data_IF_222199033007
#
_entry.id   IF_222199033007
#
_cell.length_a   1.000
_cell.length_b   1.000
_cell.length_c   1.000
_cell.angle_alpha   90.00
_cell.angle_beta   90.00
_cell.angle_gamma   90.00
#
_symmetry.space_group_name_H-M   'P 1'
#
loop_
_entity.id
_entity.type
_entity.pdbx_description
1 polymer ?
#
# COMPACT_ATOMS: atom_id res chain seq x y z
N UNK A 1 -27.75 2.63 7.59
CA UNK A 1 -27.32 1.10 6.94
C UNK A 1 -25.79 1.15 7.28
N UNK A 2 -25.49 0.66 7.55
CA UNK A 2 -24.16 0.34 8.12
C UNK A 2 -23.30 0.15 6.55
N UNK A 3 -22.37 1.21 6.38
CA UNK A 3 -21.75 1.02 4.84
C UNK A 3 -20.42 -0.08 5.67
N UNK A 4 -20.68 -1.55 5.57
CA UNK A 4 -19.68 -2.07 5.56
C UNK A 4 -18.55 -2.56 4.86
N UNK A 5 -17.21 -1.88 5.39
CA UNK A 5 -16.38 -2.44 4.70
C UNK A 5 -16.50 -3.86 4.12
N UNK A 6 -16.51 -3.96 3.04
CA UNK A 6 -16.41 -5.33 2.38
C UNK A 6 -15.05 -6.14 1.92
N UNK A 7 -14.21 -5.35 2.36
CA UNK A 7 -12.48 -6.05 1.93
C UNK A 7 -11.50 -5.94 3.53
N UNK A 8 -10.87 -7.14 3.75
CA UNK A 8 -10.31 -6.93 4.62
C UNK A 8 -9.01 -6.71 3.63
N UNK A 9 -7.78 -5.96 4.30
CA UNK A 9 -6.30 -5.71 4.10
C UNK A 9 -5.78 -6.50 4.70
N UNK A 10 -4.22 -7.10 4.03
CA UNK A 10 -3.30 -8.00 4.66
C UNK A 10 -1.81 -6.81 3.88
N UNK A 11 -0.96 -5.99 4.79
CA UNK A 11 -0.23 -5.54 4.39
C UNK A 11 0.90 -6.66 4.63
N UNK A 12 1.41 -6.80 3.36
CA UNK A 12 2.40 -7.87 3.00
C UNK A 12 3.98 -6.50 2.43
N UNK A 13 4.84 -7.19 3.72
CA UNK A 13 5.70 -6.12 3.17
C UNK A 13 7.03 -7.10 2.62
N UNK A 14 6.77 -7.59 1.22
CA UNK A 14 7.54 -8.40 0.31
C UNK A 14 8.76 -8.46 0.42
N UNK A 15 10.00 -7.01 0.87
CA UNK A 15 11.16 -6.95 0.87
C UNK A 15 11.81 -6.21 1.80
N UNK A 16 12.86 -6.00 2.66
CA UNK A 16 13.09 -4.83 3.15
C UNK A 16 14.57 -4.36 2.28
N UNK A 17 14.75 -5.08 0.79
CA UNK A 17 15.39 -4.27 0.39
C UNK A 17 14.84 -2.73 -0.52
N UNK A 18 15.91 -1.99 -0.79
CA UNK A 18 14.90 -0.57 -1.65
C UNK A 18 16.08 -0.12 -2.19
N UNK A 19 15.86 0.73 -3.10
CA UNK A 19 16.89 1.50 -3.90
C UNK A 19 16.88 2.57 -3.07
N UNK A 20 16.40 3.18 -2.56
CA UNK A 20 16.88 4.58 -1.69
C UNK A 20 16.94 4.43 -0.51
N UNK A 21 17.42 5.38 0.65
CA UNK A 21 17.70 5.24 1.86
C UNK A 21 17.22 6.89 2.97
N UNK A 22 15.50 6.67 2.47
CA UNK A 22 15.32 7.57 3.19
C UNK A 22 15.58 7.48 4.58
N UNK A 23 15.69 8.47 4.94
CA UNK A 23 16.12 9.11 6.28
C UNK A 23 15.00 8.63 7.70
N UNK A 24 13.79 8.52 7.04
CA UNK A 24 12.86 7.90 8.23
C UNK A 24 12.15 6.69 8.43
N UNK A 25 12.75 5.88 7.24
CA UNK A 25 12.47 4.60 6.98
C UNK A 25 12.31 3.87 7.77
N UNK A 26 11.25 3.13 8.34
CA UNK A 26 11.02 2.18 9.30
C UNK A 26 11.07 0.59 8.73
N UNK A 27 10.96 0.88 7.63
CA UNK A 27 11.12 -0.59 6.91
C UNK A 27 12.14 -1.34 6.99
N UNK A 28 12.39 -1.81 8.43
CA UNK A 28 13.96 -2.48 8.42
C UNK A 28 13.69 -3.80 9.36
N UNK A 29 14.64 -4.61 9.12
CA UNK A 29 14.16 -5.85 9.51
C UNK A 29 15.72 -6.59 9.72
N UNK A 30 16.83 -5.99 9.82
CA UNK A 30 18.04 -6.17 9.56
C UNK A 30 18.65 -7.43 8.54
N UNK A 31 18.62 -7.06 7.69
CA UNK A 31 18.53 -8.14 6.77
C UNK A 31 17.85 -10.00 6.87
N UNK A 32 16.93 -9.86 7.07
CA UNK A 32 15.91 -10.49 6.89
C UNK A 32 16.35 -11.77 6.38
N UNK A 33 16.41 -13.29 6.58
CA UNK A 33 15.94 -13.97 5.52
C UNK A 33 14.41 -14.09 4.97
N UNK A 34 15.02 -13.63 3.25
CA UNK A 34 13.45 -13.44 2.97
C UNK A 34 12.89 -14.49 2.42
N UNK A 35 11.28 -14.74 2.67
CA UNK A 35 10.78 -15.90 1.88
C UNK A 35 10.75 -15.66 0.42
N UNK A 36 10.52 -14.30 0.06
CA UNK A 36 10.41 -14.43 -1.29
C UNK A 36 11.87 -14.60 -2.23
N UNK A 37 13.08 -14.98 -1.51
CA UNK A 37 13.88 -15.31 -1.89
C UNK A 37 14.50 -16.42 -1.97
N UNK A 38 13.69 -17.15 -1.82
CA UNK A 38 13.33 -19.26 -1.06
C UNK A 38 12.63 -19.67 -1.80
N UNK A 39 13.12 -19.97 -3.08
CA UNK A 39 12.08 -21.15 -4.28
C UNK A 39 10.75 -20.88 -4.26
N UNK A 40 9.74 -21.31 -3.71
CA UNK A 40 8.18 -21.13 -3.54
C UNK A 40 7.86 -20.47 -2.10
N UNK A 41 8.06 -20.18 -1.24
CA UNK A 41 7.99 -19.78 0.15
C UNK A 41 7.15 -18.80 0.00
N UNK A 42 6.97 -17.85 -0.64
CA UNK A 42 6.33 -16.40 -0.40
C UNK A 42 4.98 -17.08 -1.14
N UNK A 43 5.09 -18.13 -2.55
CA UNK A 43 3.75 -18.47 -2.82
C UNK A 43 2.93 -19.80 -1.83
N UNK A 44 3.61 -20.33 -1.26
CA UNK A 44 3.28 -21.41 -0.37
C UNK A 44 2.76 -20.43 0.93
N UNK A 45 3.24 -19.43 1.13
CA UNK A 45 2.79 -18.60 2.00
C UNK A 45 1.10 -17.89 1.64
N UNK A 46 0.92 -17.85 0.70
CA UNK A 46 -0.04 -17.00 -0.33
C UNK A 46 -1.09 -17.44 -0.32
N UNK A 47 -0.32 -19.39 -0.63
CA UNK A 47 -1.59 -20.09 -0.53
C UNK A 47 -2.36 -20.62 0.82
N UNK A 48 -1.36 -21.00 1.72
CA UNK A 48 -1.98 -20.76 3.26
C UNK A 48 -2.77 -19.60 3.87
N UNK A 49 -2.35 -18.14 3.46
CA UNK A 49 -3.39 -16.80 3.24
C UNK A 49 -4.95 -17.13 3.25
N UNK A 50 -4.51 -17.68 1.24
CA UNK A 50 -5.79 -17.88 0.80
C UNK A 50 -6.70 -18.96 1.35
N UNK A 51 -6.50 -20.17 1.53
CA UNK A 51 -6.99 -20.86 2.32
C UNK A 51 -7.71 -20.45 3.66
N UNK A 52 -7.01 -20.19 4.67
CA UNK A 52 -7.40 -19.25 5.57
C UNK A 52 -8.49 -18.30 5.36
N UNK A 53 -8.35 -17.45 4.76
CA UNK A 53 -9.02 -16.04 4.51
C UNK A 53 -10.23 -16.48 3.53
N UNK A 54 -10.23 -17.24 3.15
CA UNK A 54 -11.15 -17.26 1.86
C UNK A 54 -12.01 -18.90 2.69
N UNK A 55 -11.87 -20.02 2.52
CA UNK A 55 -12.03 -21.27 2.71
C UNK A 55 -12.09 -22.33 4.34
N UNK A 56 -11.47 -20.97 5.35
CA UNK A 56 -11.51 -21.74 6.36
C UNK A 56 -12.47 -21.22 7.54
N UNK A 57 -13.36 -22.29 7.82
CA UNK A 57 -14.77 -22.38 8.57
C UNK A 57 -14.38 -21.93 10.18
N UNK A 58 -12.93 -21.94 10.84
CA UNK A 58 -12.35 -21.87 11.83
C UNK A 58 -11.67 -20.34 12.02
N UNK A 59 -12.07 -19.36 10.51
CA UNK A 59 -11.40 -18.11 11.03
C UNK A 59 -11.98 -17.39 11.66
N UNK A 60 -10.94 -16.99 12.84
CA UNK A 60 -11.68 -15.75 13.98
C UNK A 60 -11.73 -14.33 13.32
N UNK A 61 -11.10 -13.99 12.11
CA UNK A 61 -11.17 -12.85 11.76
C UNK A 61 -12.33 -12.54 11.15
N UNK A 62 -13.19 -13.73 10.35
CA UNK A 62 -14.37 -13.64 9.45
C UNK A 62 -15.10 -13.01 10.64
N UNK A 63 -15.26 -13.94 11.87
CA UNK A 63 -16.30 -13.62 12.71
C UNK A 63 -16.43 -12.87 13.67
N UNK A 64 -15.23 -11.45 13.28
CA UNK A 64 -15.21 -10.57 13.98
C UNK A 64 -15.59 -9.14 13.08
N UNK A 65 -15.08 -9.35 11.97
CA UNK A 65 -14.89 -8.71 10.55
C UNK A 65 -15.33 -9.73 9.60
N UNK A 66 -16.88 -9.21 9.70
CA UNK A 66 -17.54 -10.54 8.40
C UNK A 66 -16.83 -9.44 6.51
N UNK A 67 -15.53 -9.44 6.38
CA UNK A 67 -15.34 -8.84 5.23
C UNK A 67 -15.72 -9.42 3.81
N UNK A 68 -16.36 -9.39 2.61
CA UNK A 68 -16.48 -9.77 1.27
C UNK A 68 -15.33 -10.07 0.51
N UNK A 69 -14.34 -9.73 0.91
CA UNK A 69 -13.31 -9.41 -0.41
C UNK A 69 -11.60 -9.72 0.62
N UNK A 70 -11.00 -9.98 -0.07
CA UNK A 70 -9.41 -9.75 0.72
C UNK A 70 -8.58 -9.09 -0.36
N UNK A 71 -7.76 -8.48 0.25
CA UNK A 71 -6.45 -7.70 -0.62
C UNK A 71 -5.08 -7.41 -0.11
N UNK A 72 -4.04 -8.02 -1.06
CA UNK A 72 -2.86 -8.20 -0.37
C UNK A 72 -2.58 -6.76 -0.87
N UNK A 73 -2.20 -6.12 -0.12
CA UNK A 73 -1.10 -4.35 -0.37
C UNK A 73 0.35 -4.86 -0.32
N UNK A 74 1.10 -5.12 -1.29
CA UNK A 74 2.43 -5.38 -1.65
C UNK A 74 3.14 -4.04 -1.44
N UNK A 75 3.68 -3.96 0.03
CA UNK A 75 4.85 -2.97 0.63
C UNK A 75 6.03 -3.53 0.74
N UNK A 76 6.95 -2.49 1.64
CA UNK A 76 8.11 -3.30 2.33
C UNK A 76 9.26 -2.19 1.67
N UNK A 77 10.54 -2.43 1.52
CA UNK A 77 11.66 -1.60 0.68
C UNK A 77 11.13 -0.92 -0.49
N UNK A 78 11.28 -1.86 -1.69
CA UNK A 78 10.78 -1.63 -2.51
C UNK A 78 10.57 -2.95 -3.80
N UNK A 79 8.83 -3.11 -3.78
CA UNK A 79 8.37 -4.17 -4.62
C UNK A 79 9.43 -4.46 -5.55
N UNK A 80 8.85 -3.27 -6.61
CA UNK A 80 9.20 -3.26 -7.79
C UNK A 80 11.32 -3.66 -8.29
N UNK A 81 11.68 -3.67 -7.07
CA UNK A 81 13.18 -3.91 -7.29
C UNK A 81 13.28 -5.68 -7.29
N UNK A 82 12.56 -6.27 -7.04
CA UNK A 82 12.58 -7.50 -7.31
C UNK A 82 11.92 -8.05 -9.04
N UNK A 83 11.72 -7.30 -9.56
CA UNK A 83 11.67 -7.64 -10.80
C UNK A 83 10.50 -8.77 -11.36
N UNK A 84 10.85 -9.68 -11.97
CA UNK A 84 10.59 -11.04 -12.22
C UNK A 84 10.00 -12.01 -11.27
N UNK A 85 10.28 -11.53 -10.32
CA UNK A 85 10.01 -12.10 -8.65
C UNK A 85 8.76 -11.88 -8.50
N UNK A 86 9.01 -10.67 -8.01
CA UNK A 86 7.53 -9.62 -7.87
C UNK A 86 5.98 -9.58 -8.99
N UNK A 87 6.78 -10.36 -9.98
CA UNK A 87 5.87 -10.78 -11.64
C UNK A 87 4.92 -12.03 -11.40
N UNK A 88 5.86 -13.30 -10.66
CA UNK A 88 5.04 -14.31 -10.34
C UNK A 88 4.92 -14.16 -8.75
N UNK A 89 4.45 -12.81 -7.96
CA UNK A 89 4.12 -13.07 -6.75
C UNK A 89 2.43 -12.18 -7.36
N UNK A 90 2.65 -11.39 -8.13
CA UNK A 90 1.72 -10.24 -8.31
C UNK A 90 0.69 -11.37 -9.19
N UNK A 91 1.06 -12.23 -10.53
CA UNK A 91 0.14 -13.47 -11.04
C UNK A 91 -0.17 -14.49 -9.84
N UNK A 92 0.69 -15.27 -8.78
CA UNK A 92 -0.06 -16.49 -8.19
C UNK A 92 -1.18 -15.29 -6.94
N UNK A 93 -1.10 -14.45 -6.62
CA UNK A 93 -1.67 -13.41 -5.81
C UNK A 93 -3.11 -13.65 -6.07
N UNK A 94 -3.29 -12.96 -7.46
CA UNK A 94 -4.57 -12.94 -8.64
C UNK A 94 -4.96 -14.27 -8.42
N UNK A 95 -4.61 -15.36 -9.04
CA UNK A 95 -4.77 -16.86 -9.44
C UNK A 95 -5.76 -17.46 -7.94
N UNK A 96 -5.37 -16.74 -6.64
CA UNK A 96 -5.76 -17.13 -5.52
C UNK A 96 -6.86 -16.67 -5.18
N UNK A 97 -7.55 -14.90 -5.90
CA UNK A 97 -8.74 -14.97 -5.46
C UNK A 97 -8.30 -13.26 -4.71
N UNK A 98 -7.52 -12.77 -4.25
CA UNK A 98 -6.99 -11.88 -3.95
C UNK A 98 -7.06 -10.49 -4.63
N UNK A 99 -7.90 -9.56 -4.03
CA UNK A 99 -7.55 -7.98 -4.88
C UNK A 99 -6.45 -7.38 -4.42
N UNK A 100 -5.63 -6.57 -5.19
CA UNK A 100 -4.34 -6.13 -5.38
C UNK A 100 -3.76 -4.64 -5.40
N UNK A 101 -2.75 -3.94 -4.12
CA UNK A 101 -3.19 -3.11 -4.32
C UNK A 101 -0.81 -2.98 -4.09
N UNK A 102 -0.66 -1.66 -4.38
CA UNK A 102 0.95 -1.86 -4.19
C UNK A 102 1.61 -0.42 -3.71
N UNK A 103 1.93 -0.68 -2.64
CA UNK A 103 2.71 0.89 -2.50
C UNK A 103 4.27 1.21 -2.45
N UNK A 104 4.63 1.83 -3.38
CA UNK A 104 5.92 1.87 -4.18
C UNK A 104 6.59 3.35 -3.69
N UNK A 105 7.98 3.43 -3.82
CA UNK A 105 8.92 4.80 -4.10
C UNK A 105 8.29 5.13 -5.39
N UNK A 106 8.06 4.53 -6.57
CA UNK A 106 7.89 5.10 -8.02
C UNK A 106 8.98 5.06 -9.18
N UNK A 107 10.24 4.87 -8.76
CA UNK A 107 11.57 4.86 -9.37
C UNK A 107 11.36 3.64 -10.65
N UNK A 108 10.74 2.49 -10.04
CA UNK A 108 11.11 1.40 -11.12
C UNK A 108 9.69 1.04 -11.71
N UNK A 109 8.41 1.88 -11.37
CA UNK A 109 6.97 2.09 -11.81
C UNK A 109 7.42 2.56 -13.35
N UNK A 110 7.92 1.21 -14.27
CA UNK A 110 8.19 1.75 -15.61
C UNK A 110 7.02 1.46 -16.27
N UNK A 111 6.96 2.25 -17.70
CA UNK A 111 6.07 2.00 -18.90
C UNK A 111 5.54 0.30 -18.66
N UNK A 112 6.70 -0.63 -19.32
CA UNK A 112 6.77 -1.83 -19.46
C UNK A 112 5.85 -2.14 -18.12
N UNK A 113 5.90 -2.15 -16.65
CA UNK A 113 5.59 -2.45 -15.61
C UNK A 113 3.99 -2.22 -15.70
N UNK A 114 3.68 -1.08 -15.85
CA UNK A 114 2.43 -0.51 -15.83
C UNK A 114 1.12 -1.37 -16.97
N UNK A 115 1.93 -1.34 -18.38
CA UNK A 115 0.84 -2.07 -19.32
C UNK A 115 0.78 -3.67 -18.89
N UNK A 116 1.61 -4.34 -18.50
CA UNK A 116 1.67 -5.74 -18.32
C UNK A 116 1.03 -6.10 -16.88
N UNK A 117 1.19 -5.32 -15.82
CA UNK A 117 0.68 -5.67 -14.93
C UNK A 117 -0.51 -4.42 -13.79
N UNK A 118 -0.64 -2.81 -14.56
CA UNK A 118 -1.20 -1.98 -14.09
C UNK A 118 -2.50 -2.16 -13.93
N UNK A 119 -3.25 -3.63 -15.18
CA UNK A 119 -4.59 -3.31 -14.63
C UNK A 119 -4.91 -4.61 -13.59
N UNK A 120 -4.04 -5.35 -12.65
CA UNK A 120 -4.26 -6.01 -11.76
C UNK A 120 -4.52 -5.70 -10.50
N UNK A 121 -3.92 -4.35 -10.27
CA UNK A 121 -4.13 -3.95 -9.38
C UNK A 121 -5.50 -2.91 -8.91
N UNK A 122 -5.99 -3.07 -7.70
CA UNK A 122 -7.17 -2.00 -7.71
C UNK A 122 -6.57 -0.87 -7.32
N UNK A 123 -5.37 -0.71 -6.39
CA UNK A 123 -4.70 0.74 -5.93
C UNK A 123 -3.19 0.49 -6.46
N UNK A 124 -2.81 1.85 -6.69
CA UNK A 124 -1.44 2.15 -6.42
C UNK A 124 -1.44 3.83 -5.26
N UNK A 125 0.04 3.03 -4.53
CA UNK A 125 0.16 4.23 -3.61
C UNK A 125 1.64 4.61 -4.11
N UNK A 126 1.55 5.79 -4.48
CA UNK A 126 3.21 6.57 -4.66
C UNK A 126 3.42 7.05 -3.57
N UNK A 127 4.81 6.73 -3.11
CA UNK A 127 5.46 7.55 -2.01
C UNK A 127 6.17 9.00 -2.85
N UNK A 128 5.73 10.16 -2.39
CA UNK A 128 6.08 11.50 -2.81
C UNK A 128 6.16 12.15 -2.02
N UNK A 129 7.05 12.31 -1.25
CA UNK A 129 7.67 13.68 -0.31
C UNK A 129 7.98 15.14 -0.57
N UNK A 130 8.07 15.43 -2.09
CA UNK A 130 8.85 16.78 -2.76
C UNK A 130 8.88 16.50 -3.77
N UNK A 131 8.48 18.06 -4.31
CA UNK A 131 8.67 18.50 -6.02
C UNK A 131 9.83 19.08 -6.34
N UNK A 132 10.86 19.28 -5.49
CA UNK A 132 12.73 19.97 -5.34
C UNK A 132 13.21 18.42 -5.47
N UNK A 133 14.26 18.50 -5.96
CA UNK A 133 15.01 17.39 -6.23
C UNK A 133 16.04 18.00 -4.74
N UNK A 134 16.37 18.87 -4.39
CA UNK A 134 17.24 18.76 -3.12
C UNK A 134 17.13 18.52 -2.47
N UNK A 135 15.47 18.53 -1.98
CA UNK A 135 14.94 18.08 -1.15
C UNK A 135 14.91 16.16 -0.73
N UNK A 136 14.19 15.97 -1.90
CA UNK A 136 14.49 14.60 -2.12
C UNK A 136 15.94 13.72 -2.28
N UNK A 137 16.66 14.97 -2.48
CA UNK A 137 18.14 14.00 -2.20
C UNK A 137 18.73 13.90 -0.69
N UNK A 138 18.04 14.85 0.13
CA UNK A 138 18.58 15.21 1.77
C UNK A 138 17.30 14.46 2.29
N UNK A 139 16.19 14.42 1.89
CA UNK A 139 15.68 13.32 2.28
C UNK A 139 15.72 11.50 1.81
N UNK A 140 17.22 11.36 1.46
CA UNK A 140 17.49 10.28 0.53
C UNK A 140 16.74 9.40 -0.37
N UNK A 141 15.44 10.40 -0.48
CA UNK A 141 14.78 9.43 -2.60
C UNK A 141 15.82 9.82 -3.45
N UNK A 142 16.73 8.87 -3.69
CA UNK A 142 17.89 8.80 -4.65
C UNK A 142 18.22 7.53 -4.49
N UNK A 143 18.62 7.08 -5.91
CA UNK A 143 19.31 5.88 -6.10
C UNK A 143 20.77 6.33 -5.99
N UNK A 144 21.70 4.96 -6.01
CA UNK A 144 22.76 4.93 -5.88
C UNK A 144 23.42 5.85 -7.33
N UNK A 145 22.92 5.96 -8.40
CA UNK A 145 23.01 6.57 -9.49
C UNK A 145 22.79 7.54 -9.43
N UNK A 146 21.76 8.29 -8.71
CA UNK A 146 21.40 10.10 -8.68
C UNK A 146 20.29 10.12 -9.23
N UNK A 147 19.42 8.97 -9.21
CA UNK A 147 18.26 8.74 -9.98
C UNK A 147 17.24 9.10 -8.79
N UNK A 148 15.80 10.02 -9.04
CA UNK A 148 14.83 10.32 -8.15
C UNK A 148 13.89 10.68 -8.93
N UNK A 149 12.89 9.93 -8.55
CA UNK A 149 11.61 9.97 -9.31
C UNK A 149 10.64 11.12 -8.69
N UNK A 150 10.85 12.17 -9.74
CA UNK A 150 9.62 13.57 -9.75
C UNK A 150 8.48 13.58 -10.17
N UNK A 151 8.23 14.94 -10.12
CA UNK A 151 6.71 15.62 -10.47
C UNK A 151 6.34 15.23 -12.12
N UNK A 152 7.46 14.92 -12.31
CA UNK A 152 6.95 14.28 -14.08
C UNK A 152 6.96 13.11 -14.14
N UNK A 153 7.71 12.42 -13.64
CA UNK A 153 8.22 10.94 -13.36
C UNK A 153 6.12 10.29 -12.89
N UNK A 154 6.01 11.10 -11.89
CA UNK A 154 4.64 10.81 -11.12
C UNK A 154 3.49 10.72 -11.86
N UNK A 155 3.90 12.32 -12.27
CA UNK A 155 2.34 12.33 -13.59
C UNK A 155 1.93 11.44 -14.94
N UNK A 156 3.62 11.22 -15.73
CA UNK A 156 3.36 9.94 -16.19
C UNK A 156 2.80 9.02 -15.86
N UNK A 157 3.47 7.96 -14.73
CA UNK A 157 3.02 7.14 -14.12
C UNK A 157 1.61 7.09 -13.83
N UNK A 158 1.10 8.19 -13.47
CA UNK A 158 -0.43 8.30 -13.01
C UNK A 158 -1.32 8.32 -14.46
N UNK A 159 -1.00 8.77 -15.46
CA UNK A 159 -1.67 9.02 -16.52
C UNK A 159 -1.91 7.81 -17.35
N UNK A 160 -0.46 7.29 -17.32
CA UNK A 160 -0.14 5.72 -18.32
C UNK A 160 -0.97 4.18 -16.92
N UNK A 161 -1.01 4.81 -15.87
CA UNK A 161 -1.52 3.41 -15.06
C UNK A 161 -3.05 3.73 -15.42
N UNK A 162 -3.95 5.05 -15.41
CA UNK A 162 -5.49 5.36 -15.94
C UNK A 162 -5.94 4.68 -17.29
N UNK A 163 -4.61 5.16 -18.05
CA UNK A 163 -4.73 4.50 -19.67
C UNK A 163 -5.06 2.84 -19.52
N UNK A 164 -4.46 2.04 -19.20
CA UNK A 164 -4.38 0.76 -18.69
C UNK A 164 -5.61 0.07 -18.01
N UNK A 165 -5.91 0.97 -16.61
CA UNK A 165 -6.95 0.79 -15.74
C UNK A 165 -7.94 1.90 -15.52
N UNK A 166 -8.75 2.47 -16.25
CA UNK A 166 -9.45 3.61 -15.75
C UNK A 166 -10.20 3.55 -14.14
N UNK A 167 -10.34 2.61 -13.74
CA UNK A 167 -10.74 2.35 -11.92
C UNK A 167 -9.62 2.43 -11.12
N UNK A 168 -8.43 2.57 -11.49
CA UNK A 168 -7.43 2.35 -10.60
C UNK A 168 -7.64 3.34 -9.63
N UNK A 169 -7.61 3.34 -8.20
CA UNK A 169 -7.10 4.30 -7.01
C UNK A 169 -5.54 4.15 -6.56
N UNK A 170 -5.90 5.47 -7.51
CA UNK A 170 -4.44 6.56 -6.93
C UNK A 170 -4.55 6.68 -5.78
N UNK A 171 -3.25 6.77 -4.72
CA UNK A 171 -3.49 6.92 -3.70
C UNK A 171 -1.80 7.78 -3.82
N UNK A 172 -1.52 8.73 -3.12
CA UNK A 172 0.07 9.73 -2.77
C UNK A 172 0.25 9.51 -1.31
N UNK A 173 1.12 9.25 -0.83
CA UNK A 173 1.31 9.17 0.59
C UNK A 173 2.82 10.32 0.82
N UNK A 174 2.69 11.13 1.83
CA UNK A 174 3.82 12.23 1.52
C UNK A 174 3.83 11.89 3.23
N UNK A 175 5.30 12.14 3.59
CA UNK A 175 5.68 12.19 5.09
C UNK A 175 6.76 13.84 5.18
N UNK A 176 5.95 14.49 5.75
CA UNK A 176 5.97 15.78 6.30
C UNK A 176 7.03 15.85 6.69
N UNK A 177 8.10 16.56 6.76
CA UNK A 177 9.63 16.64 7.20
C UNK A 177 10.03 18.24 7.35
N UNK A 178 10.99 18.22 7.85
CA UNK A 178 11.85 19.58 8.24
C UNK A 178 12.13 19.93 6.22
N UNK A 179 12.24 18.81 5.94
CA UNK A 179 12.11 19.73 3.90
C UNK A 179 11.46 20.07 3.28
N UNK A 180 10.17 19.92 3.69
CA UNK A 180 9.10 20.02 2.74
C UNK A 180 7.82 20.19 3.15
N UNK A 181 7.81 20.31 4.53
CA UNK A 181 6.48 21.60 5.91
C UNK A 181 6.20 22.24 4.72
N UNK A 182 6.99 23.40 3.81
CA UNK A 182 6.66 24.50 3.44
C UNK A 182 6.01 24.45 2.16
N UNK A 183 6.27 23.28 1.77
CA UNK A 183 6.04 23.34 0.04
C UNK A 183 4.37 23.02 -0.11
N UNK A 184 4.01 23.45 -0.95
CA UNK A 184 2.32 23.49 -1.04
C UNK A 184 2.55 22.68 -2.94
N UNK A 185 1.76 21.47 -2.55
CA UNK A 185 1.60 20.40 -3.31
C UNK A 185 0.25 20.96 -3.78
N UNK A 186 -0.40 21.57 -3.91
CA UNK A 186 -1.52 22.04 -4.60
C UNK A 186 -1.84 22.04 -6.27
N UNK A 187 -1.42 22.31 -6.66
CA UNK A 187 -1.16 22.14 -8.06
C UNK A 187 -0.66 21.06 -8.82
N UNK A 188 0.33 20.11 -7.92
CA UNK A 188 0.50 19.02 -8.38
C UNK A 188 -0.74 17.94 -8.20
N UNK A 189 -1.24 18.25 -6.76
CA UNK A 189 -2.48 17.31 -6.39
C UNK A 189 -3.96 18.06 -7.36
N UNK A 190 -3.87 19.17 -7.78
CA UNK A 190 -4.82 19.07 -8.81
C UNK A 190 -4.72 18.75 -9.92
N UNK A 191 -3.17 18.60 -10.69
CA UNK A 191 -2.91 18.11 -12.21
C UNK A 191 -3.07 16.36 -11.72
N UNK A 192 -2.56 15.60 -10.86
CA UNK A 192 -2.60 13.82 -11.28
C UNK A 192 -3.93 13.82 -10.18
N UNK A 193 -4.96 14.30 -10.04
CA UNK A 193 -5.78 14.24 -9.08
C UNK A 193 -6.24 12.85 -8.65
N UNK A 194 -5.78 12.51 -7.51
CA UNK A 194 -5.57 11.30 -6.85
C UNK A 194 -6.84 11.22 -6.04
N UNK A 195 -7.52 10.20 -5.84
CA UNK A 195 -8.37 9.46 -5.48
C UNK A 195 -7.86 9.67 -3.44
N UNK A 196 -7.06 9.22 -2.81
CA UNK A 196 -6.24 9.93 -1.91
C UNK A 196 -5.28 10.35 -1.69
N UNK A 197 -4.84 11.49 -0.69
CA UNK A 197 -3.37 12.04 -0.30
C UNK A 197 -3.47 11.61 1.50
N UNK A 198 -2.63 10.48 1.44
CA UNK A 198 -2.35 10.85 3.09
C UNK A 198 -0.75 11.07 3.47
N UNK A 199 -1.33 12.23 4.35
CA UNK A 199 0.02 13.06 4.51
C UNK A 199 0.39 12.94 6.29
N UNK A 200 1.55 12.07 6.56
CA UNK A 200 1.96 11.56 7.73
C UNK A 200 2.92 12.55 8.23
N UNK A 201 2.96 12.98 9.36
CA UNK A 201 4.35 13.77 10.32
C UNK A 201 5.00 12.92 10.01
N UNK A 202 6.07 13.12 10.56
CA UNK A 202 7.74 12.12 10.48
C UNK A 202 7.51 11.83 11.30
N UNK A 203 7.93 10.25 11.71
CA UNK A 203 8.13 9.47 12.81
C UNK A 203 9.20 10.21 13.87
N UNK A 204 10.06 9.87 15.44
CA UNK A 204 11.78 9.87 15.34
C UNK A 204 11.93 8.84 15.56
N UNK A 205 12.12 7.83 13.69
CA UNK A 205 12.40 6.22 14.08
C UNK A 205 14.32 6.25 14.05
N UNK A 206 14.73 7.15 13.29
CA UNK A 206 16.18 6.89 12.76
C UNK A 206 16.74 8.06 12.98
N UNK A 207 16.26 9.41 12.95
CA UNK A 207 17.41 10.78 12.79
C UNK A 207 16.25 12.01 13.10
N UNK A 208 16.78 12.73 14.20
CA UNK A 208 15.84 13.83 14.65
C UNK A 208 15.78 15.35 13.73
N UNK A 209 16.51 15.48 12.95
CA UNK A 209 16.80 16.39 11.73
C UNK A 209 15.96 16.42 10.58
N UNK A 210 15.05 15.41 10.56
CA UNK A 210 14.23 15.32 9.78
C UNK A 210 12.65 16.26 10.55
N UNK A 211 12.81 15.94 11.64
CA UNK A 211 11.56 15.91 12.24
C UNK A 211 10.67 17.72 12.29
N UNK A 212 9.28 17.67 12.17
CA UNK A 212 8.98 18.66 12.53
C UNK A 212 7.78 18.95 13.61
N UNK A 213 7.77 20.01 14.08
CA UNK A 213 6.74 20.15 15.13
C UNK A 213 5.04 20.19 14.96
N UNK A 214 4.43 19.98 15.77
CA UNK A 214 2.86 19.59 15.63
C UNK A 214 2.53 21.22 14.96
N UNK A 215 3.19 22.39 15.47
CA UNK A 215 2.88 23.63 14.51
C UNK A 215 3.04 23.41 12.90
N UNK A 216 4.44 23.03 12.85
CA UNK A 216 4.53 23.30 11.52
C UNK A 216 3.77 22.03 10.91
N UNK A 217 3.59 20.76 11.18
CA UNK A 217 2.63 20.22 10.32
C UNK A 217 1.67 20.57 9.94
N UNK A 218 0.65 21.13 11.47
CA UNK A 218 -0.71 21.55 11.20
C UNK A 218 -0.26 22.74 10.16
N UNK A 219 0.49 23.66 10.09
CA UNK A 219 0.63 24.46 9.10
C UNK A 219 0.56 23.99 7.45
N UNK A 220 1.46 22.88 7.15
CA UNK A 220 1.31 22.14 6.45
C UNK A 220 -0.35 21.36 5.67
N UNK A 221 -1.08 20.96 6.86
CA UNK A 221 -2.04 20.68 6.79
C UNK A 221 -3.54 22.30 6.43
N UNK A 222 -3.11 23.33 7.32
CA UNK A 222 -4.05 24.44 6.66
C UNK A 222 -3.46 24.78 5.00
N UNK A 223 -2.11 24.75 4.94
CA UNK A 223 -1.96 25.06 3.76
C UNK A 223 -2.60 24.64 2.42
N UNK A 224 -2.87 23.46 2.98
CA UNK A 224 -3.34 22.28 2.00
C UNK A 224 -5.13 22.21 2.13
N UNK A 225 -6.16 22.85 2.82
CA UNK A 225 -7.34 22.93 3.06
C UNK A 225 -7.94 22.78 2.14
N UNK A 226 -7.79 23.68 0.82
CA UNK A 226 -8.71 23.24 -0.97
C UNK A 226 -8.55 21.55 -1.05
N UNK A 227 -7.78 20.81 -0.65
CA UNK A 227 -7.60 18.91 -0.58
C UNK A 227 -8.18 18.31 0.12
N UNK A 228 -9.11 19.29 1.36
CA UNK A 228 -9.68 18.34 2.19
C UNK A 228 -10.48 17.02 2.49
N UNK A 229 -11.06 17.08 1.18
CA UNK A 229 -11.82 15.91 0.54
C UNK A 229 -11.05 14.41 0.29
N UNK A 230 -10.01 15.04 -0.31
CA UNK A 230 -8.75 13.40 -0.49
C UNK A 230 -7.71 13.77 0.72
N UNK A 231 -7.49 14.54 1.29
CA UNK A 231 -6.17 14.53 2.08
C UNK A 231 -6.75 14.16 3.21
N UNK A 232 -6.10 12.73 3.78
CA UNK A 232 -6.39 12.36 5.47
C UNK A 232 -4.45 12.35 5.73
N UNK A 233 -4.92 13.67 7.14
CA UNK A 233 -4.02 13.72 7.92
C UNK A 233 -3.77 12.64 8.64
N UNK A 234 -2.25 12.17 9.36
CA UNK A 234 -2.24 11.51 10.27
C UNK A 234 -0.91 11.78 11.00
N UNK A 235 -1.21 12.06 12.11
CA UNK A 235 -0.24 12.39 13.30
C UNK A 235 0.29 10.91 13.84
N UNK A 236 1.54 11.13 14.68
CA UNK A 236 1.73 10.10 14.99
C UNK A 236 1.23 9.09 16.11
N UNK A 237 -0.01 9.45 16.90
CA UNK A 237 -0.85 9.06 17.57
C UNK A 237 -2.09 7.86 16.82
N UNK A 238 -2.13 8.47 15.59
CA UNK A 238 -3.20 7.12 15.09
C UNK A 238 -2.58 6.02 14.33
N UNK A 239 -1.52 5.73 14.58
CA UNK A 239 -0.79 4.55 13.85
C UNK A 239 -0.63 3.32 14.81
N UNK A 240 -1.29 2.88 16.04
CA UNK A 240 -0.97 2.02 16.69
C UNK A 240 -2.47 0.88 16.32
N UNK A 241 -2.28 -0.22 16.09
CA UNK A 241 -3.03 -1.61 16.13
C UNK A 241 -4.24 -1.82 15.16
N UNK A 242 -3.70 -0.97 13.99
CA UNK A 242 -4.80 -0.77 12.79
C UNK A 242 -4.49 -1.17 11.37
N UNK A 243 -3.16 -2.24 11.38
CA UNK A 243 -2.60 -3.10 10.45
C UNK A 243 -2.69 -3.74 10.43
N UNK A 244 -3.18 -4.99 9.84
CA UNK A 244 -3.07 -6.59 9.76
C UNK A 244 -1.46 -6.66 8.82
N UNK A 245 -0.53 -7.24 9.28
CA UNK A 245 0.85 -6.89 8.59
C UNK A 245 2.01 -8.34 8.20
N UNK A 246 2.61 -8.20 7.38
CA UNK A 246 3.09 -9.66 7.05
C UNK A 246 4.68 -8.85 7.15
N UNK A 247 5.60 -9.38 7.55
CA UNK A 247 6.88 -8.85 7.45
C UNK A 247 7.87 -9.79 5.52
N UNK A 248 8.85 -9.70 5.44
CA UNK A 248 9.70 -10.28 4.86
C UNK A 248 10.21 -12.10 5.07
N UNK A 249 9.83 -11.86 6.40
CA UNK A 249 9.81 -13.44 6.57
C UNK A 249 8.71 -14.15 6.40
N UNK A 250 7.81 -14.05 6.79
CA UNK A 250 6.29 -14.25 6.00
C UNK A 250 5.87 -14.52 7.76
N UNK A 251 6.14 -13.56 8.63
CA UNK A 251 5.54 -13.45 10.19
C UNK A 251 4.22 -12.46 9.90
N UNK A 252 3.47 -12.73 10.64
CA UNK A 252 2.65 -11.94 11.25
C UNK A 252 3.14 -10.56 12.45
N UNK A 253 3.03 -9.60 11.94
CA UNK A 253 3.72 -8.36 13.21
C UNK A 253 2.71 -7.37 13.69
N UNK A 254 3.00 -6.37 14.67
CA UNK A 254 2.16 -5.25 14.99
C UNK A 254 2.85 -4.71 15.99
N UNK A 255 2.64 -3.30 16.06
CA UNK A 255 3.35 -2.21 16.36
C UNK A 255 2.89 -2.72 18.23
N UNK A 256 4.20 -2.77 19.09
CA UNK A 256 3.92 -2.69 20.52
C UNK A 256 4.63 -1.61 21.43
N UNK A 257 4.06 -0.86 22.60
CA UNK A 257 4.69 0.03 23.35
C UNK A 257 5.62 -0.61 24.35
N UNK A 258 5.48 -2.24 24.40
CA UNK A 258 6.33 -2.80 25.69
C UNK A 258 7.15 -3.55 25.13
N UNK A 259 7.77 -3.83 23.49
CA UNK A 259 9.13 -4.33 23.06
C UNK A 259 9.34 -3.17 22.21
N UNK A 260 10.42 -3.51 21.82
CA UNK A 260 11.23 -2.67 20.68
C UNK A 260 10.22 -2.14 19.46
N UNK A 261 9.61 -1.52 19.69
CA UNK A 261 8.63 -1.08 18.49
C UNK A 261 7.57 -2.05 17.70
N UNK A 262 8.19 -3.18 18.13
CA UNK A 262 7.58 -4.14 17.31
C UNK A 262 7.21 -5.57 18.06
N UNK A 263 6.13 -6.59 17.61
CA UNK A 263 6.11 -7.63 18.59
C UNK A 263 5.85 -8.32 17.08
N UNK A 264 6.33 -9.75 17.05
CA UNK A 264 6.28 -10.96 15.77
C UNK A 264 5.83 -12.23 16.30
N UNK A 265 4.73 -12.59 15.44
CA UNK A 265 4.38 -13.89 15.71
C UNK A 265 5.48 -14.93 14.96
N UNK A 266 5.18 -16.47 15.10
CA UNK A 266 5.78 -17.36 14.57
C UNK A 266 5.46 -17.44 12.60
N UNK A 267 6.79 -18.05 12.10
CA UNK A 267 6.44 -18.34 10.72
C UNK A 267 5.18 -18.68 10.44
N UNK A 268 4.69 -18.22 9.48
CA UNK A 268 3.21 -18.70 8.75
C UNK A 268 3.45 -20.17 8.10
N UNK A 269 4.75 -20.21 7.62
CA UNK A 269 5.01 -21.66 7.07
C UNK A 269 4.90 -22.61 8.14
N UNK A 270 5.79 -22.21 9.50
CA UNK A 270 5.81 -22.96 10.16
C UNK A 270 4.39 -23.54 10.76
N UNK A 271 3.65 -22.93 11.35
CA UNK A 271 2.51 -22.99 12.50
C UNK A 271 1.45 -22.77 11.92
N UNK A 272 0.85 -22.18 10.32
CA UNK A 272 0.29 -21.96 9.75
C UNK A 272 -0.36 -20.77 10.48
N UNK A 273 -1.06 -19.95 9.28
CA UNK A 273 -2.15 -18.74 9.56
C UNK A 273 -2.59 -18.16 11.02
N UNK A 274 -3.64 -19.44 11.33
CA UNK A 274 -4.43 -18.99 12.86
C UNK A 274 -3.57 -19.31 14.01
N UNK A 275 -2.18 -19.81 14.00
CA UNK A 275 -1.58 -19.46 14.95
C UNK A 275 -0.94 -18.12 15.30
N UNK A 276 -0.17 -17.79 13.67
CA UNK A 276 0.78 -17.18 13.42
C UNK A 276 0.44 -15.60 13.55
N UNK A 277 -1.11 -15.57 13.76
CA UNK A 277 -2.24 -14.31 13.94
C UNK A 277 -2.17 -13.88 15.13
N UNK A 278 -2.34 -14.67 16.11
CA UNK A 278 -2.87 -14.64 17.39
C UNK A 278 -1.78 -13.45 18.47
N UNK A 279 -0.28 -12.76 17.61
CA UNK A 279 0.10 -12.04 17.86
C UNK A 279 -0.57 -10.30 18.04
N UNK A 280 -1.41 -10.87 16.68
CA UNK A 280 -2.51 -9.13 16.09
C UNK A 280 -3.60 -9.51 16.70
N UNK A 281 -3.65 -8.11 17.90
CA UNK A 281 -4.31 -7.44 18.67
C UNK A 281 -5.63 -6.68 17.72
N UNK A 282 -6.06 -6.30 16.22
CA UNK A 282 -6.48 -5.37 15.41
C UNK A 282 -7.84 -5.20 16.24
N UNK A 283 -7.72 -3.48 16.11
CA UNK A 283 -8.69 -2.15 16.45
C UNK A 283 -9.73 -2.45 15.75
N UNK A 284 -10.62 -3.13 15.23
CA UNK A 284 -11.42 -3.15 13.78
C UNK A 284 -11.91 -1.92 13.63
N UNK A 285 -12.53 -0.79 14.43
CA UNK A 285 -13.26 0.25 14.19
C UNK A 285 -11.98 1.49 13.44
N UNK A 286 -10.92 1.03 13.80
CA UNK A 286 -9.88 1.88 13.53
C UNK A 286 -9.19 1.57 11.82
N UNK A 287 -8.81 0.29 12.03
CA UNK A 287 -8.90 -0.95 10.67
C UNK A 287 -9.94 0.02 9.82
N UNK A 288 -11.19 -0.33 10.46
CA UNK A 288 -12.11 0.41 9.58
C UNK A 288 -11.96 1.80 9.05
N UNK A 289 -11.96 2.65 9.76
CA UNK A 289 -12.12 4.04 9.09
C UNK A 289 -11.11 4.29 8.38
N UNK A 290 -9.38 3.21 8.28
CA UNK A 290 -8.27 3.82 7.33
C UNK A 290 -8.71 3.17 5.84
N UNK A 291 -9.73 2.58 5.76
CA UNK A 291 -10.24 1.66 4.77
C UNK A 291 -11.45 2.10 4.38
N UNK A 292 -12.39 2.79 5.07
CA UNK A 292 -13.75 3.50 4.50
C UNK A 292 -13.22 4.06 2.91
N UNK A 293 -13.81 4.15 2.23
CA UNK A 293 -14.30 5.30 1.29
C UNK A 293 -15.15 5.87 2.00
N UNK A 294 -14.68 7.10 2.04
CA UNK A 294 -15.49 8.35 2.30
C UNK A 294 -15.85 8.62 1.43
N UNK A 295 -17.49 9.04 1.16
CA UNK A 295 -18.20 9.26 -0.16
C UNK A 295 -17.46 10.26 -1.04
N UNK A 296 -18.11 9.88 -2.04
CA UNK A 296 -19.40 10.00 -3.26
C UNK A 296 -19.17 9.99 -4.22
N UNK A 297 -19.68 8.44 -5.03
CA UNK A 297 -20.64 8.43 -6.28
C UNK A 297 -21.32 7.11 -5.97
N UNK A 298 -22.43 6.99 -6.13
CA UNK A 298 -23.47 6.03 -6.25
C UNK A 298 -23.52 5.46 -7.30
N UNK A 299 -23.78 4.08 -7.42
CA UNK A 299 -24.05 3.08 -8.45
C UNK A 299 -22.67 2.70 -9.35
N UNK A 300 -23.02 1.02 -9.85
CA UNK A 300 -23.85 0.29 -10.38
C UNK A 300 -23.73 -1.11 -9.77
N UNK A 301 -24.73 -1.76 -9.60
CA UNK A 301 -24.32 -3.19 -9.29
C UNK A 301 -23.82 -4.28 -10.44
N UNK A 302 -23.07 -4.99 -9.64
CA UNK A 302 -22.37 -6.05 -10.86
C UNK A 302 -23.34 -6.90 -12.06
N UNK A 303 -24.47 -6.63 -12.05
CA UNK A 303 -25.83 -7.44 -12.57
C UNK A 303 -24.89 -6.63 -13.93
N UNK A 304 -24.52 -5.18 -14.02
CA UNK A 304 -25.08 -4.55 -15.51
C UNK A 304 -23.14 -4.60 -16.35
N UNK A 305 -21.68 -5.11 -15.91
CA UNK A 305 -21.09 -5.63 -15.98
C UNK A 305 -20.69 -7.12 -16.98
N UNK A 306 -22.13 -7.62 -16.43
CA UNK A 306 -22.06 -9.19 -17.03
C UNK A 306 -22.90 -9.25 -18.67
N UNK A 307 -24.08 -8.28 -18.73
CA UNK A 307 -24.59 -7.86 -19.57
C UNK A 307 -23.91 -7.16 -20.78
N UNK A 308 -22.61 -6.09 -20.49
CA UNK A 308 -21.81 -5.41 -21.42
C UNK A 308 -20.98 -6.37 -22.08
N UNK A 309 -20.65 -7.25 -21.35
CA UNK A 309 -19.45 -8.25 -22.10
C UNK A 309 -20.20 -9.60 -22.66
N UNK A 310 -21.21 -10.22 -22.52
CA UNK A 310 -21.95 -11.35 -23.34
C UNK A 310 -22.27 -10.78 -24.76
N UNK A 311 -22.69 -9.62 -24.95
CA UNK A 311 -22.91 -8.64 -26.12
C UNK A 311 -21.19 -9.14 -27.12
N UNK A 312 -20.75 -8.55 -26.67
CA UNK A 312 -19.00 -8.44 -27.44
C UNK A 312 -18.74 -9.74 -28.04
N UNK A 313 -19.04 -11.00 -27.13
CA UNK A 313 -18.86 -12.19 -27.42
C UNK A 313 -19.44 -13.07 -28.17
N UNK A 314 -20.77 -12.29 -28.67
CA UNK A 314 -21.60 -12.80 -29.90
C UNK A 314 -21.69 -12.03 -31.52
N UNK A 315 -20.71 -11.18 -31.45
CA UNK A 315 -20.87 -10.62 -32.87
C UNK A 315 -19.30 -11.10 -33.88
N UNK A 316 -18.38 -12.12 -33.19
CA UNK A 316 -17.34 -12.52 -33.80
C UNK A 316 -17.22 -13.56 -34.02
N UNK A 317 -18.57 -14.53 -34.89
CA UNK A 317 -18.28 -15.70 -35.47
C UNK A 317 -19.66 -15.34 -36.13
N UNK A 318 -19.82 -14.82 -37.74
CA UNK A 318 -20.09 -14.99 -39.04
C UNK A 318 -19.07 -14.44 -40.49
N UNK A 319 -18.88 -15.12 -41.01
CA UNK A 319 -18.09 -14.46 -42.36
C UNK A 319 -16.49 -14.62 -42.19
#
# INVERSE_FOLDING_TARGET
>A
MNKSIDELVINYHVTEVCNYSCKFCYAKWDRPNEIQANGQDAELMLEKLANYFFDDNTNQVKAVFPYKSVRINFAGGEPLILKKRFEKLIIKTKLLGFNLSLITNGHYLTDSFIDNYGAMFSMIGISFDSQYLTARENIGRIDRKGKSFGSHDLIKAVTQLRSVNPSITIKVNTVVNNLNYQESFELLIANIKPEKWKVFQVLPVLNNNLLVSDEQFSGFVKRHASLKEIMVAEDNEAMTNSYLMINPQGRFYQNSATQNGYIYGDLILDVGVKQALEVCEINWETFTSRYKKDNTVSLISNSEYQLKNNAALKQGVSA
#
